data_IF_403045281932
#
_entry.id   IF_403045281932
#
_cell.length_a   1.000
_cell.length_b   1.000
_cell.length_c   1.000
_cell.angle_alpha   90.00
_cell.angle_beta   90.00
_cell.angle_gamma   90.00
#
_symmetry.space_group_name_H-M   'P 1'
#
loop_
_entity.id
_entity.type
_entity.pdbx_description
1 polymer ?
2 water ?
#
# COMPACT_ATOMS: atom_id res chain seq x y z
N UNK A 1 -6.05 -6.93 -14.88
CA UNK A 1 -4.91 -6.89 -13.98
C UNK A 1 -5.05 -5.83 -12.90
N UNK A 2 -5.85 -4.80 -13.13
CA UNK A 2 -6.10 -3.76 -12.16
C UNK A 2 -7.60 -3.55 -12.06
N UNK A 3 -8.05 -3.03 -10.95
CA UNK A 3 -9.45 -2.77 -10.77
C UNK A 3 -9.79 -1.57 -11.57
N UNK A 4 -10.80 -1.66 -12.42
CA UNK A 4 -11.11 -0.41 -13.07
C UNK A 4 -12.61 -0.40 -13.35
N UNK A 5 -13.17 0.80 -13.51
CA UNK A 5 -14.58 0.96 -13.86
C UNK A 5 -14.63 2.04 -14.95
N UNK A 6 -15.05 1.67 -16.15
CA UNK A 6 -15.07 2.57 -17.30
C UNK A 6 -13.66 2.90 -17.78
N UNK A 7 -12.74 1.95 -17.70
CA UNK A 7 -11.32 2.15 -17.98
C UNK A 7 -10.65 3.13 -17.00
N UNK A 8 -11.35 3.54 -15.94
CA UNK A 8 -10.79 4.41 -14.91
C UNK A 8 -10.56 3.59 -13.65
N UNK A 9 -9.29 3.45 -13.27
CA UNK A 9 -8.89 2.77 -12.05
C UNK A 9 -8.60 3.73 -10.91
N UNK A 10 -7.56 3.41 -10.16
CA UNK A 10 -7.14 4.29 -9.09
C UNK A 10 -5.66 4.52 -9.19
N UNK A 11 -5.14 5.33 -8.29
CA UNK A 11 -3.75 5.65 -8.34
C UNK A 11 -3.09 6.23 -7.12
N UNK A 12 -1.80 6.42 -7.20
CA UNK A 12 -1.03 6.85 -6.05
C UNK A 12 -0.39 8.22 -6.34
N UNK A 13 -0.59 9.17 -5.44
CA UNK A 13 -0.04 10.52 -5.57
C UNK A 13 0.84 10.78 -4.37
N UNK A 14 2.14 10.87 -4.60
CA UNK A 14 3.11 10.93 -3.51
C UNK A 14 3.56 12.36 -3.27
N UNK A 15 3.66 12.70 -1.98
CA UNK A 15 4.16 13.95 -1.43
C UNK A 15 5.23 13.67 -0.38
N UNK A 16 6.37 14.35 -0.49
CA UNK A 16 7.47 14.23 0.46
C UNK A 16 7.68 15.57 1.16
N UNK A 17 7.80 15.54 2.48
CA UNK A 17 8.05 16.69 3.33
C UNK A 17 9.17 16.36 4.31
N UNK A 18 9.86 17.37 4.80
CA UNK A 18 10.77 17.14 5.93
C UNK A 18 9.98 16.55 7.09
N UNK A 19 10.52 15.49 7.69
CA UNK A 19 9.94 14.89 8.88
C UNK A 19 10.74 15.38 10.08
N UNK A 20 10.07 16.03 11.03
CA UNK A 20 10.73 16.65 12.18
C UNK A 20 9.94 16.29 13.44
N UNK A 21 10.03 15.02 13.81
CA UNK A 21 9.17 14.43 14.82
C UNK A 21 9.49 12.94 14.91
N UNK A 22 10.58 12.53 14.27
CA UNK A 22 11.02 11.14 14.25
C UNK A 22 12.51 11.13 14.55
N UNK A 23 13.06 9.94 14.72
CA UNK A 23 14.47 9.79 15.00
C UNK A 23 15.30 10.02 13.74
N UNK A 24 16.60 10.24 13.94
CA UNK A 24 17.50 10.57 12.84
C UNK A 24 17.66 9.44 11.84
N UNK A 25 17.34 8.20 12.24
CA UNK A 25 17.42 7.04 11.37
C UNK A 25 16.03 6.59 10.88
N UNK A 26 15.02 7.43 11.03
CA UNK A 26 13.64 7.08 10.79
C UNK A 26 13.04 7.92 9.66
N UNK A 27 12.12 7.30 8.92
CA UNK A 27 11.20 7.95 7.99
C UNK A 27 9.76 7.74 8.47
N UNK A 28 8.84 8.53 7.93
CA UNK A 28 7.42 8.35 8.21
C UNK A 28 6.66 8.16 6.90
N UNK A 29 5.76 7.20 6.88
CA UNK A 29 4.94 6.95 5.72
C UNK A 29 3.48 7.07 6.10
N UNK A 30 2.73 7.81 5.31
CA UNK A 30 1.32 7.97 5.56
C UNK A 30 0.51 7.48 4.39
N UNK A 31 -0.60 6.81 4.66
CA UNK A 31 -1.50 6.35 3.62
C UNK A 31 -2.82 7.05 3.80
N UNK A 32 -3.21 7.84 2.82
CA UNK A 32 -4.42 8.64 2.95
C UNK A 32 -5.39 8.29 1.84
N UNK A 33 -6.67 8.24 2.19
CA UNK A 33 -7.70 7.90 1.23
C UNK A 33 -9.01 8.49 1.73
N UNK A 34 -9.93 8.77 0.79
CA UNK A 34 -11.20 9.41 1.12
C UNK A 34 -12.32 8.74 0.33
N UNK A 35 -12.60 7.48 0.67
CA UNK A 35 -13.61 6.66 -0.01
C UNK A 35 -13.45 6.75 -1.53
N UNK A 36 -12.28 6.41 -2.00
CA UNK A 36 -11.96 6.58 -3.41
C UNK A 36 -12.96 6.00 -4.38
N UNK A 37 -13.44 4.83 -4.07
CA UNK A 37 -14.35 4.16 -4.99
C UNK A 37 -15.81 4.34 -4.61
N UNK A 38 -16.07 5.20 -3.64
CA UNK A 38 -17.43 5.48 -3.22
C UNK A 38 -18.18 4.34 -2.57
N UNK A 39 -17.54 3.19 -2.34
CA UNK A 39 -18.22 1.99 -1.86
C UNK A 39 -17.66 1.51 -0.52
N UNK A 40 -16.94 2.38 0.19
CA UNK A 40 -16.26 2.06 1.44
C UNK A 40 -15.16 1.00 1.29
N UNK A 41 -14.63 0.84 0.09
CA UNK A 41 -13.48 -0.03 -0.09
C UNK A 41 -12.25 0.77 0.30
N UNK A 42 -11.27 0.10 0.86
CA UNK A 42 -10.08 0.77 1.32
C UNK A 42 -8.72 0.27 0.93
N UNK A 43 -7.73 0.66 1.71
CA UNK A 43 -6.38 0.35 1.33
C UNK A 43 -5.45 -0.08 2.42
N UNK A 44 -4.42 -0.82 2.05
CA UNK A 44 -3.42 -1.23 2.99
C UNK A 44 -2.04 -1.01 2.39
N UNK A 45 -1.09 -0.61 3.21
CA UNK A 45 0.27 -0.40 2.75
C UNK A 45 1.14 -1.51 3.28
N UNK A 46 1.84 -2.17 2.38
CA UNK A 46 2.67 -3.30 2.80
C UNK A 46 4.15 -3.02 2.54
N UNK A 47 4.98 -3.10 3.59
CA UNK A 47 6.41 -2.79 3.47
C UNK A 47 7.26 -3.99 3.86
N UNK A 48 8.15 -4.38 2.97
CA UNK A 48 9.12 -5.45 3.18
C UNK A 48 10.50 -4.83 3.38
N UNK A 49 10.99 -4.84 4.62
CA UNK A 49 12.30 -4.24 4.88
C UNK A 49 13.44 -5.03 4.25
N UNK A 50 13.23 -6.31 3.91
CA UNK A 50 14.27 -7.09 3.24
C UNK A 50 14.33 -6.82 1.74
N UNK A 51 13.39 -6.04 1.20
CA UNK A 51 13.25 -5.75 -0.24
C UNK A 51 13.62 -6.94 -1.12
N UNK A 52 13.01 -8.08 -0.82
CA UNK A 52 13.19 -9.29 -1.62
C UNK A 52 11.85 -9.94 -1.94
N UNK A 53 10.77 -9.17 -1.97
CA UNK A 53 9.46 -9.74 -2.25
C UNK A 53 8.95 -9.39 -3.64
N UNK A 54 9.41 -8.29 -4.22
CA UNK A 54 9.01 -7.96 -5.58
C UNK A 54 9.41 -9.07 -6.55
N UNK A 55 8.43 -9.57 -7.31
CA UNK A 55 8.63 -10.62 -8.27
C UNK A 55 8.29 -12.00 -7.76
N UNK A 56 8.14 -12.17 -6.45
CA UNK A 56 7.73 -13.46 -5.89
C UNK A 56 6.49 -13.28 -5.03
N UNK A 57 6.60 -12.65 -3.86
CA UNK A 57 5.42 -12.41 -3.05
C UNK A 57 4.59 -11.28 -3.62
N UNK A 58 5.23 -10.17 -4.00
CA UNK A 58 4.56 -9.09 -4.72
C UNK A 58 4.66 -9.40 -6.23
N UNK A 59 3.56 -9.71 -6.90
CA UNK A 59 3.66 -10.00 -8.34
C UNK A 59 3.91 -8.72 -9.13
N UNK A 60 4.66 -8.86 -10.22
CA UNK A 60 5.00 -7.69 -11.02
C UNK A 60 3.76 -7.09 -11.69
N UNK A 61 2.74 -7.90 -11.93
CA UNK A 61 1.50 -7.45 -12.54
C UNK A 61 0.35 -8.16 -11.85
N UNK A 62 -0.83 -7.54 -11.92
CA UNK A 62 -2.03 -8.14 -11.40
C UNK A 62 -2.15 -8.03 -9.89
N UNK A 63 -3.24 -8.55 -9.36
CA UNK A 63 -3.53 -8.40 -7.92
C UNK A 63 -2.55 -9.19 -7.05
N UNK A 64 -2.48 -8.77 -5.78
CA UNK A 64 -1.63 -9.49 -4.83
C UNK A 64 -2.08 -10.94 -4.68
N UNK A 65 -3.39 -11.15 -4.50
CA UNK A 65 -3.96 -12.49 -4.52
C UNK A 65 -5.45 -12.37 -4.80
N UNK A 66 -6.07 -13.51 -5.06
CA UNK A 66 -7.51 -13.60 -5.24
C UNK A 66 -8.06 -14.61 -4.25
N UNK A 67 -9.27 -14.38 -3.80
CA UNK A 67 -9.89 -15.31 -2.89
C UNK A 67 -9.16 -15.39 -1.56
N UNK A 68 -8.77 -16.60 -1.18
CA UNK A 68 -8.18 -16.90 0.11
C UNK A 68 -6.66 -16.78 0.04
N UNK A 69 -6.07 -16.22 1.07
CA UNK A 69 -4.63 -16.19 1.20
C UNK A 69 -4.22 -17.00 2.42
N UNK A 70 -3.00 -17.50 2.40
CA UNK A 70 -2.42 -18.02 3.62
C UNK A 70 -2.43 -16.96 4.72
N UNK A 71 -2.77 -17.38 5.94
CA UNK A 71 -2.98 -16.45 7.04
C UNK A 71 -1.71 -15.68 7.42
N UNK A 72 -0.54 -16.16 6.98
CA UNK A 72 0.73 -15.52 7.27
C UNK A 72 1.33 -14.80 6.06
N UNK A 73 0.51 -14.49 5.05
CA UNK A 73 1.05 -13.81 3.86
C UNK A 73 1.73 -12.49 4.22
N UNK A 74 1.15 -11.73 5.16
CA UNK A 74 1.76 -10.48 5.58
C UNK A 74 2.81 -10.70 6.66
N UNK A 75 2.45 -11.47 7.70
CA UNK A 75 3.33 -11.62 8.87
C UNK A 75 4.68 -12.25 8.52
N UNK A 76 4.73 -13.08 7.47
CA UNK A 76 5.98 -13.72 7.06
C UNK A 76 6.82 -12.84 6.14
N UNK A 77 6.23 -11.85 5.49
CA UNK A 77 6.91 -11.16 4.39
C UNK A 77 7.06 -9.66 4.58
N UNK A 78 6.10 -8.99 5.23
CA UNK A 78 6.07 -7.54 5.35
C UNK A 78 6.21 -7.15 6.82
N UNK A 79 7.27 -6.42 7.14
CA UNK A 79 7.52 -6.04 8.53
C UNK A 79 6.65 -4.89 8.98
N UNK A 80 6.43 -3.89 8.12
CA UNK A 80 5.69 -2.69 8.48
C UNK A 80 4.42 -2.61 7.65
N UNK A 81 3.36 -2.17 8.30
CA UNK A 81 2.08 -2.13 7.65
C UNK A 81 1.18 -0.99 8.06
N UNK A 82 0.34 -0.56 7.16
CA UNK A 82 -0.65 0.43 7.46
C UNK A 82 -1.93 -0.17 6.91
N UNK A 83 -2.94 -0.31 7.74
CA UNK A 83 -2.79 -0.19 9.19
C UNK A 83 -1.91 -1.26 9.83
N UNK A 84 -1.60 -1.08 11.09
CA UNK A 84 -0.69 -1.99 11.77
C UNK A 84 -1.20 -3.41 11.89
N UNK A 85 -2.51 -3.54 11.93
CA UNK A 85 -3.11 -4.87 11.97
C UNK A 85 -3.63 -5.31 10.60
N UNK A 86 -3.08 -4.77 9.52
CA UNK A 86 -3.50 -5.18 8.20
C UNK A 86 -3.34 -6.67 8.03
N UNK A 87 -4.35 -7.30 7.50
CA UNK A 87 -4.29 -8.75 7.40
C UNK A 87 -4.71 -9.18 6.00
N UNK A 88 -4.22 -10.34 5.53
CA UNK A 88 -4.47 -10.76 4.13
C UNK A 88 -5.85 -11.38 3.95
N UNK A 89 -6.89 -10.55 4.05
CA UNK A 89 -8.27 -11.00 3.96
C UNK A 89 -9.06 -9.97 3.17
N UNK A 90 -9.73 -10.40 2.11
CA UNK A 90 -10.40 -9.44 1.23
C UNK A 90 -11.49 -8.67 1.96
N UNK A 91 -12.13 -9.31 2.94
CA UNK A 91 -13.24 -8.74 3.68
C UNK A 91 -12.82 -7.94 4.91
N UNK A 92 -11.52 -7.81 5.18
CA UNK A 92 -11.09 -7.21 6.43
C UNK A 92 -11.58 -5.76 6.54
N UNK A 93 -11.70 -5.30 7.79
CA UNK A 93 -11.86 -3.88 8.09
C UNK A 93 -10.53 -3.21 8.45
N UNK A 94 -9.44 -3.97 8.45
CA UNK A 94 -8.12 -3.41 8.73
C UNK A 94 -7.56 -2.78 7.44
N UNK A 95 -8.18 -1.65 7.08
CA UNK A 95 -7.92 -0.91 5.84
C UNK A 95 -8.09 0.58 6.15
N UNK A 96 -7.55 1.43 5.28
CA UNK A 96 -7.75 2.85 5.37
C UNK A 96 -8.78 3.21 4.32
N UNK A 97 -9.98 3.55 4.74
CA UNK A 97 -11.07 3.93 3.84
C UNK A 97 -11.17 5.44 3.69
N UNK A 98 -11.27 6.13 4.82
CA UNK A 98 -11.29 7.58 4.90
C UNK A 98 -10.27 8.01 5.94
N UNK A 99 -9.70 9.18 5.75
CA UNK A 99 -8.65 9.62 6.64
C UNK A 99 -7.30 9.05 6.26
N UNK A 100 -6.52 8.66 7.25
CA UNK A 100 -5.15 8.27 6.96
C UNK A 100 -4.65 7.39 8.09
N UNK A 101 -3.60 6.65 7.79
CA UNK A 101 -2.94 5.86 8.78
C UNK A 101 -1.46 6.10 8.51
N UNK A 102 -0.63 5.83 9.50
CA UNK A 102 0.78 6.08 9.35
C UNK A 102 1.69 5.04 9.96
N UNK A 103 2.94 5.07 9.58
CA UNK A 103 3.90 4.16 10.16
C UNK A 103 5.29 4.79 10.15
N UNK A 104 5.99 4.67 11.26
CA UNK A 104 7.35 5.19 11.35
C UNK A 104 8.32 4.03 11.16
N UNK A 105 9.22 4.17 10.20
CA UNK A 105 10.03 3.05 9.73
C UNK A 105 11.49 3.49 9.69
N UNK A 106 12.42 2.54 9.72
CA UNK A 106 13.83 2.88 9.46
C UNK A 106 14.01 3.43 8.05
N UNK A 107 14.82 4.48 7.94
CA UNK A 107 15.40 4.79 6.65
C UNK A 107 16.06 3.55 6.07
N UNK A 108 15.84 3.27 4.79
CA UNK A 108 16.41 2.08 4.19
C UNK A 108 15.69 1.72 2.92
N UNK A 109 15.98 0.51 2.44
CA UNK A 109 15.50 0.02 1.15
C UNK A 109 14.37 -0.98 1.40
N UNK A 110 13.29 -0.85 0.64
CA UNK A 110 12.07 -1.60 0.86
C UNK A 110 11.48 -2.01 -0.48
N UNK A 111 10.82 -3.16 -0.50
CA UNK A 111 9.81 -3.44 -1.50
C UNK A 111 8.46 -3.05 -0.91
N UNK A 112 7.55 -2.56 -1.75
CA UNK A 112 6.23 -2.23 -1.24
C UNK A 112 5.14 -2.48 -2.28
N UNK A 113 3.92 -2.63 -1.77
CA UNK A 113 2.73 -2.50 -2.60
C UNK A 113 1.59 -1.96 -1.74
N UNK A 114 0.63 -1.36 -2.42
CA UNK A 114 -0.55 -0.84 -1.78
C UNK A 114 -1.72 -1.65 -2.28
N UNK A 115 -2.47 -2.17 -1.34
CA UNK A 115 -3.61 -2.98 -1.67
C UNK A 115 -4.94 -2.30 -1.62
N UNK A 116 -5.88 -2.83 -2.37
CA UNK A 116 -7.24 -2.35 -2.33
C UNK A 116 -8.16 -3.57 -2.35
N UNK A 117 -8.49 -4.07 -1.17
CA UNK A 117 -9.40 -5.20 -1.10
C UNK A 117 -10.82 -4.90 -1.63
N UNK A 118 -11.37 -5.76 -2.47
CA UNK A 118 -12.72 -5.58 -3.01
C UNK A 118 -13.55 -6.83 -2.85
N UNK A 119 -14.34 -6.88 -1.79
CA UNK A 119 -15.14 -8.08 -1.52
C UNK A 119 -16.05 -8.46 -2.68
N UNK A 120 -16.63 -7.47 -3.36
CA UNK A 120 -17.52 -7.77 -4.47
C UNK A 120 -16.85 -8.61 -5.55
N UNK A 121 -15.53 -8.50 -5.73
CA UNK A 121 -14.87 -9.23 -6.80
C UNK A 121 -13.94 -10.32 -6.28
N UNK A 122 -13.83 -10.46 -4.96
CA UNK A 122 -12.94 -11.44 -4.38
C UNK A 122 -11.47 -11.22 -4.68
N UNK A 123 -11.08 -9.99 -4.93
CA UNK A 123 -9.70 -9.73 -5.20
C UNK A 123 -9.00 -8.82 -4.23
N UNK A 124 -7.77 -9.16 -3.89
CA UNK A 124 -6.95 -8.27 -3.11
C UNK A 124 -6.11 -7.57 -4.16
N UNK A 125 -6.68 -6.54 -4.72
CA UNK A 125 -5.99 -5.80 -5.73
C UNK A 125 -4.86 -4.93 -5.30
N UNK A 126 -3.85 -4.84 -6.13
CA UNK A 126 -2.86 -3.79 -5.93
C UNK A 126 -3.36 -2.57 -6.69
N UNK A 127 -3.16 -1.39 -6.11
CA UNK A 127 -3.72 -0.18 -6.68
C UNK A 127 -3.08 0.11 -8.04
N UNK A 128 -3.78 0.93 -8.83
CA UNK A 128 -3.34 1.19 -10.19
C UNK A 128 -2.13 2.11 -10.25
N UNK A 129 -1.49 2.08 -11.42
CA UNK A 129 -0.30 2.89 -11.68
C UNK A 129 -0.63 4.20 -12.40
N UNK A 130 -1.88 4.66 -12.36
CA UNK A 130 -2.27 5.87 -13.05
C UNK A 130 -1.97 7.18 -12.35
N UNK A 131 -1.31 7.16 -11.19
CA UNK A 131 -0.92 8.37 -10.47
C UNK A 131 0.50 8.77 -10.82
N UNK A 132 1.19 9.43 -9.88
CA UNK A 132 2.54 9.91 -10.17
C UNK A 132 3.63 8.98 -9.63
N UNK A 133 3.26 7.79 -9.13
CA UNK A 133 4.14 6.83 -8.48
C UNK A 133 3.48 5.48 -8.70
N UNK A 134 4.23 4.45 -9.09
CA UNK A 134 3.68 3.09 -9.11
C UNK A 134 3.23 2.64 -7.72
N UNK A 135 2.16 1.84 -7.69
CA UNK A 135 1.61 1.32 -6.43
C UNK A 135 2.30 0.05 -5.94
N UNK A 136 3.18 -0.54 -6.74
CA UNK A 136 4.10 -1.58 -6.32
C UNK A 136 5.49 -1.13 -6.75
N UNK A 137 6.52 -1.55 -6.02
CA UNK A 137 7.83 -0.97 -6.32
C UNK A 137 8.92 -1.93 -5.83
N UNK A 138 9.96 -2.12 -6.65
CA UNK A 138 11.12 -2.93 -6.27
C UNK A 138 12.23 -2.02 -5.76
N UNK A 139 12.68 -2.24 -4.52
CA UNK A 139 13.83 -1.53 -3.94
C UNK A 139 13.65 -0.01 -3.97
N UNK A 140 12.58 0.45 -3.34
CA UNK A 140 12.40 1.87 -3.07
C UNK A 140 13.17 2.24 -1.81
N UNK A 141 13.77 3.43 -1.81
CA UNK A 141 14.51 3.94 -0.67
C UNK A 141 13.63 4.96 0.04
N UNK A 142 13.29 4.68 1.30
CA UNK A 142 12.61 5.66 2.16
C UNK A 142 13.71 6.31 2.98
N UNK A 143 13.98 7.59 2.71
CA UNK A 143 15.14 8.25 3.30
C UNK A 143 14.80 8.77 4.69
N UNK A 144 15.71 8.54 5.63
CA UNK A 144 15.56 9.08 6.97
C UNK A 144 15.38 10.59 6.93
N UNK A 145 14.64 11.12 7.90
CA UNK A 145 14.36 12.53 7.98
C UNK A 145 13.27 13.02 7.06
N UNK A 146 12.56 12.13 6.37
CA UNK A 146 11.53 12.53 5.43
C UNK A 146 10.21 11.82 5.71
N UNK A 147 9.13 12.52 5.38
CA UNK A 147 7.78 12.02 5.54
C UNK A 147 7.16 11.86 4.16
N UNK A 148 6.78 10.63 3.83
CA UNK A 148 6.18 10.29 2.55
C UNK A 148 4.67 10.10 2.73
N UNK A 149 3.88 10.95 2.10
CA UNK A 149 2.43 10.82 2.12
C UNK A 149 1.99 10.22 0.79
N UNK A 150 1.37 9.04 0.87
CA UNK A 150 0.82 8.36 -0.30
C UNK A 150 -0.69 8.57 -0.29
N UNK A 151 -1.16 9.41 -1.18
CA UNK A 151 -2.57 9.70 -1.25
C UNK A 151 -3.22 8.98 -2.42
N UNK A 152 -4.29 8.26 -2.12
CA UNK A 152 -4.98 7.49 -3.13
C UNK A 152 -6.15 8.22 -3.75
N UNK A 153 -6.24 8.18 -5.06
CA UNK A 153 -7.35 8.78 -5.77
C UNK A 153 -7.66 8.01 -7.02
N UNK A 154 -8.80 8.29 -7.62
CA UNK A 154 -9.15 7.65 -8.87
C UNK A 154 -8.27 8.17 -10.00
N UNK A 155 -7.95 7.32 -10.95
CA UNK A 155 -7.04 7.69 -12.02
C UNK A 155 -7.19 6.84 -13.28
N UNK A 156 -6.62 7.30 -14.39
CA UNK A 156 -6.79 6.61 -15.67
C UNK A 156 -5.97 5.33 -15.84
#
# INVERSE_FOLDING_TARGET
>A
MSREVKRIGDGLFVTIEPANDVRANEAKVVLAADNVWGDNTGYQFLLDADHNTFGSVIPATGPLFTGTASSDLYSANFEYLIPANADPVVTTQNIIVTGQGEVVIPGGVYDYCITNPEPASGKMWIAGDGGNQPARYDDFTFEAGKKYTFTMRRAGMGDGTDMEVEDDSPASYTYTVYRDGTKIKEGLTETTYRDAGLSAQSHEYCVEVKYTAGVSPKVC
#
